data_IF_367348012398
#
_entry.id   IF_367348012398
#
_cell.length_a   1.000
_cell.length_b   1.000
_cell.length_c   1.000
_cell.angle_alpha   90.00
_cell.angle_beta   90.00
_cell.angle_gamma   90.00
#
_symmetry.space_group_name_H-M   'P 1'
#
loop_
_entity.id
_entity.type
_entity.pdbx_description
1 polymer ?
#
# COMPACT_ATOMS: atom_id res chain seq x y z
N UNK A 1 7.24 15.10 30.99
CA UNK A 1 6.42 14.26 30.57
C UNK A 1 5.48 14.62 29.35
N UNK A 2 6.02 14.67 28.17
CA UNK A 2 4.67 15.54 27.15
C UNK A 2 4.51 14.09 26.41
N UNK A 3 3.00 14.17 27.02
CA UNK A 3 2.04 12.75 26.59
C UNK A 3 0.70 13.70 25.78
N UNK A 4 0.53 13.85 24.62
CA UNK A 4 -0.60 14.45 24.31
C UNK A 4 -0.32 15.24 22.74
N UNK A 5 0.09 14.93 21.65
CA UNK A 5 -0.16 15.56 20.43
C UNK A 5 -0.45 14.84 19.10
N UNK A 6 -0.47 13.02 19.57
CA UNK A 6 -0.46 12.47 18.88
C UNK A 6 -1.68 11.96 18.36
N UNK A 7 -2.68 12.03 19.12
CA UNK A 7 -4.19 11.72 19.36
C UNK A 7 -5.11 12.40 18.04
N UNK A 8 -5.00 14.05 18.09
CA UNK A 8 -5.97 14.51 16.90
C UNK A 8 -5.30 13.87 15.84
N UNK A 9 -4.08 13.55 15.58
CA UNK A 9 -3.41 13.37 13.90
C UNK A 9 -3.84 12.31 13.58
N UNK A 10 -3.82 11.37 14.26
CA UNK A 10 -4.13 9.72 14.58
C UNK A 10 -5.54 10.03 14.05
N UNK A 11 -6.79 10.29 14.90
CA UNK A 11 -7.76 10.56 14.31
C UNK A 11 -7.95 11.47 12.93
N UNK A 12 -7.53 12.56 12.54
CA UNK A 12 -7.33 13.06 11.52
C UNK A 12 -7.20 11.85 9.70
N UNK A 13 -5.75 11.28 10.42
CA UNK A 13 -5.61 10.11 9.48
C UNK A 13 -6.44 9.48 9.38
N UNK A 14 -7.21 9.13 10.32
CA UNK A 14 -8.05 7.93 10.00
C UNK A 14 -9.51 7.89 9.74
N UNK A 15 -10.20 9.52 9.89
CA UNK A 15 -11.08 9.93 9.10
C UNK A 15 -11.06 10.21 7.60
N UNK A 16 -9.53 10.47 7.47
CA UNK A 16 -9.27 10.57 5.91
C UNK A 16 -9.27 9.15 5.20
N UNK A 17 -8.99 7.67 6.12
CA UNK A 17 -9.05 6.68 5.19
C UNK A 17 -10.32 5.89 5.59
N UNK A 18 -11.03 6.45 6.05
CA UNK A 18 -12.28 5.82 6.46
C UNK A 18 -13.64 6.75 5.74
N UNK A 19 -13.10 7.62 4.95
CA UNK A 19 -14.47 8.39 4.07
C UNK A 19 -15.12 7.96 3.73
N UNK A 20 -15.39 6.20 3.11
CA UNK A 20 -16.34 5.77 2.17
C UNK A 20 -17.12 5.60 3.04
N UNK A 21 -18.69 6.42 2.34
CA UNK A 21 -20.58 6.26 2.68
C UNK A 21 -20.65 5.31 1.71
N UNK A 22 -20.95 4.13 1.78
CA UNK A 22 -21.16 3.22 0.93
C UNK A 22 -22.99 2.42 1.71
N UNK A 23 -24.04 2.34 1.09
CA UNK A 23 -25.21 1.73 1.43
C UNK A 23 -25.28 0.76 1.02
N UNK A 24 -26.23 -0.28 2.16
CA UNK A 24 -25.89 -1.63 1.68
C UNK A 24 -26.76 -2.06 0.47
N UNK A 25 -27.48 -1.60 -0.39
CA UNK A 25 -27.85 -1.43 -1.94
C UNK A 25 -27.10 -0.43 -2.91
N UNK A 26 -25.66 -0.29 -2.69
CA UNK A 26 -25.43 0.31 -3.30
C UNK A 26 -24.15 -0.37 -4.48
N UNK A 27 -23.92 0.39 -5.08
CA UNK A 27 -23.16 -0.34 -6.13
C UNK A 27 -21.77 0.74 -6.92
N UNK A 28 -20.16 0.38 -6.02
CA UNK A 28 -19.79 0.94 -6.77
C UNK A 28 -19.50 1.23 -8.39
N UNK A 29 -19.49 2.40 -8.45
CA UNK A 29 -18.83 3.10 -9.88
C UNK A 29 -18.07 4.06 -10.54
N UNK A 30 -17.13 3.72 -11.44
CA UNK A 30 -16.24 5.42 -11.46
C UNK A 30 -16.30 5.95 -12.23
N UNK A 31 -16.41 7.24 -11.80
CA UNK A 31 -16.87 8.67 -12.15
C UNK A 31 -15.30 9.37 -13.02
N UNK A 32 -14.01 8.75 -12.60
CA UNK A 32 -13.33 9.43 -13.58
C UNK A 32 -13.18 8.19 -14.95
N UNK A 33 -12.34 8.90 -16.09
CA UNK A 33 -12.03 8.06 -17.10
C UNK A 33 -10.59 7.43 -16.72
N UNK A 34 -9.56 7.55 -15.83
CA UNK A 34 -8.82 7.30 -15.25
C UNK A 34 -9.33 6.89 -14.29
N UNK A 35 -7.98 5.32 -14.28
CA UNK A 35 -8.35 4.32 -13.90
C UNK A 35 -6.99 4.06 -12.27
N UNK A 36 -6.97 3.32 -11.54
CA UNK A 36 -5.95 3.13 -10.76
C UNK A 36 -4.71 2.48 -11.23
N UNK A 37 -5.00 0.94 -12.60
CA UNK A 37 -3.69 0.89 -13.39
C UNK A 37 -3.12 1.18 -13.91
N UNK A 38 -4.14 2.76 -14.33
CA UNK A 38 -2.93 3.55 -15.42
C UNK A 38 -2.30 4.27 -14.27
N UNK A 39 -2.39 4.63 -13.25
CA UNK A 39 -1.70 5.45 -12.47
C UNK A 39 -0.72 4.63 -11.70
N UNK A 40 -1.11 3.96 -10.82
CA UNK A 40 -0.46 2.82 -10.57
C UNK A 40 0.93 2.36 -10.99
N UNK A 41 1.73 2.18 -11.56
CA UNK A 41 2.88 1.59 -12.49
C UNK A 41 4.25 2.92 -12.02
N UNK A 42 3.15 4.31 -12.40
CA UNK A 42 4.36 5.13 -12.24
C UNK A 42 4.18 5.45 -10.59
N UNK A 43 3.10 5.18 -10.20
CA UNK A 43 3.64 5.73 -8.62
C UNK A 43 4.15 4.60 -7.49
N UNK A 44 4.11 3.56 -8.29
CA UNK A 44 5.08 2.42 -7.62
C UNK A 44 6.67 2.15 -8.02
N UNK A 45 6.94 3.06 -9.26
CA UNK A 45 8.23 2.99 -9.43
C UNK A 45 8.77 4.32 -8.13
N UNK A 46 8.00 5.45 -8.44
CA UNK A 46 7.98 6.60 -7.65
C UNK A 46 8.41 5.83 -5.64
N UNK A 47 7.49 5.18 -5.48
CA UNK A 47 7.50 4.54 -4.22
C UNK A 47 8.73 3.56 -3.63
N UNK A 48 9.21 2.61 -5.14
CA UNK A 48 10.12 2.08 -4.77
C UNK A 48 11.28 2.75 -4.77
N UNK A 49 11.48 3.85 -5.68
CA UNK A 49 12.69 4.57 -5.33
C UNK A 49 13.01 5.53 -4.23
N UNK A 50 11.89 6.15 -3.97
CA UNK A 50 11.79 7.02 -2.33
C UNK A 50 11.99 5.93 -1.42
N UNK A 51 11.52 4.51 -1.45
CA UNK A 51 11.67 3.57 -0.25
C UNK A 51 13.31 3.07 -0.06
N UNK A 52 13.96 3.03 -1.40
CA UNK A 52 15.16 2.81 -1.69
C UNK A 52 16.39 3.68 -1.38
N UNK A 53 15.92 5.06 -1.48
CA UNK A 53 16.93 6.35 -1.22
C UNK A 53 16.10 6.32 0.43
N UNK A 54 15.42 5.98 0.90
CA UNK A 54 15.20 6.34 2.51
C UNK A 54 15.95 5.41 3.44
N UNK A 55 15.46 4.27 2.75
CA UNK A 55 16.37 3.06 3.63
C UNK A 55 18.02 3.18 3.50
N UNK A 56 18.68 3.09 1.66
CA UNK A 56 19.98 2.92 1.89
C UNK A 56 20.63 4.08 2.59
N UNK A 57 20.27 5.42 2.42
CA UNK A 57 20.60 7.01 3.04
C UNK A 57 20.03 6.59 4.51
N UNK A 58 19.48 7.11 5.07
CA UNK A 58 18.89 6.61 6.47
C UNK A 58 19.78 6.19 7.29
N UNK A 59 19.62 4.45 6.43
CA UNK A 59 20.30 3.57 7.76
C UNK A 59 21.78 2.97 7.21
N UNK A 60 22.59 4.34 6.36
CA UNK A 60 23.87 3.99 6.04
C UNK A 60 24.54 2.91 5.43
N UNK A 61 23.54 2.21 4.57
CA UNK A 61 23.82 1.06 3.91
C UNK A 61 24.74 0.77 3.07
N UNK A 62 25.14 2.00 2.24
CA UNK A 62 26.28 2.11 1.16
C UNK A 62 25.90 1.14 0.38
N UNK A 63 25.05 0.06 0.12
CA UNK A 63 24.82 -1.09 -0.93
C UNK A 63 23.69 -0.69 -1.84
N UNK A 64 23.30 0.04 -2.46
CA UNK A 64 22.45 0.66 -3.03
C UNK A 64 21.63 -0.20 -4.13
N UNK A 65 21.98 -1.17 -5.08
CA UNK A 65 21.82 -2.32 -5.45
C UNK A 65 21.18 -3.25 -5.02
N UNK A 66 21.49 -3.75 -3.44
CA UNK A 66 20.84 -4.75 -2.79
C UNK A 66 19.59 -4.23 -2.13
N UNK A 67 20.12 -3.24 -1.82
CA UNK A 67 18.54 -2.56 -0.76
C UNK A 67 17.47 -2.32 -1.68
N UNK A 68 17.88 -1.44 -3.36
CA UNK A 68 16.46 -1.83 -3.75
C UNK A 68 15.92 -3.38 -4.33
N UNK A 69 17.21 -4.33 -4.86
CA UNK A 69 16.92 -5.38 -4.95
C UNK A 69 15.41 -5.82 -4.13
N UNK A 70 15.41 -5.72 -2.26
CA UNK A 70 15.37 -6.15 -2.21
C UNK A 70 13.51 -5.14 -1.45
N UNK A 71 14.00 -3.99 -1.90
CA UNK A 71 12.70 -2.93 -1.28
C UNK A 71 11.51 -3.63 -2.61
N UNK A 72 12.03 -3.62 -3.88
CA UNK A 72 11.60 -4.32 -5.04
C UNK A 72 10.88 -5.22 -4.92
N UNK A 73 11.49 -6.39 -4.03
CA UNK A 73 10.67 -7.51 -3.79
C UNK A 73 9.51 -7.50 -2.98
N UNK A 74 9.96 -6.91 -1.83
CA UNK A 74 8.99 -6.82 -1.16
C UNK A 74 7.69 -5.83 -1.48
N UNK A 75 7.56 -4.63 -2.19
CA UNK A 75 7.26 -3.98 -2.82
C UNK A 75 6.15 -5.35 -4.03
N UNK A 76 6.81 -5.87 -4.15
CA UNK A 76 6.22 -6.49 -5.81
C UNK A 76 5.33 -7.52 -4.72
N UNK A 77 5.63 -8.67 -3.85
CA UNK A 77 5.04 -9.24 -2.71
C UNK A 77 3.51 -8.24 -2.49
N UNK A 78 4.00 -7.25 -1.85
CA UNK A 78 2.99 -6.58 -1.63
C UNK A 78 1.62 -6.04 -2.19
N UNK A 79 2.21 -5.85 -3.34
CA UNK A 79 0.91 -5.62 -4.53
C UNK A 79 0.53 -6.83 -5.14
N UNK A 80 0.72 -7.94 -4.98
CA UNK A 80 0.03 -9.25 -4.93
C UNK A 80 -0.29 -9.54 -4.04
N UNK A 81 -0.61 -9.36 -2.60
CA UNK A 81 -0.98 -9.74 -1.37
C UNK A 81 -2.76 -9.51 -1.98
N UNK A 82 -3.29 -8.32 -1.69
CA UNK A 82 -4.38 -8.04 -2.20
C UNK A 82 -5.28 -9.10 -3.76
N UNK A 83 -4.42 -9.37 -4.51
CA UNK A 83 -4.90 -10.21 -5.34
C UNK A 83 -4.79 -11.80 -4.84
N UNK A 84 -4.07 -12.24 -3.96
CA UNK A 84 -3.81 -13.54 -3.60
C UNK A 84 -5.40 -13.95 -2.90
N UNK A 85 -5.64 -13.00 -2.02
CA UNK A 85 -6.34 -12.95 -0.97
C UNK A 85 -7.95 -12.65 -1.05
N UNK A 86 -8.31 -12.00 -2.60
CA UNK A 86 -9.35 -12.33 -3.35
C UNK A 86 -10.00 -13.56 -3.73
N UNK A 87 -8.63 -14.67 -4.23
CA UNK A 87 -8.31 -15.40 -5.17
C UNK A 87 -8.96 -16.78 -3.98
N UNK A 88 -8.81 -16.61 -2.37
CA UNK A 88 -9.28 -17.57 -1.50
C UNK A 88 -10.02 -17.27 -0.93
N UNK A 89 -10.98 -16.40 -1.41
CA UNK A 89 -12.54 -15.99 -0.21
C UNK A 89 -13.58 -16.17 -1.04
N UNK A 90 -14.40 -16.89 -0.50
CA UNK A 90 -15.42 -17.81 -0.98
C UNK A 90 -16.73 -16.49 -0.45
N UNK A 91 -16.30 -15.07 -0.48
CA UNK A 91 -17.12 -14.28 -0.05
C UNK A 91 -17.04 -13.43 -1.55
N UNK A 92 -16.31 -12.93 -2.18
CA UNK A 92 -16.04 -12.73 -3.33
C UNK A 92 -15.87 -13.59 -4.62
N UNK A 93 -16.70 -14.55 -4.04
CA UNK A 93 -17.21 -15.69 -5.66
C UNK A 93 -18.67 -15.26 -6.20
N UNK A 94 -18.60 -14.45 -7.03
CA UNK A 94 -19.72 -13.58 -7.91
C UNK A 94 -20.21 -14.55 -8.69
N UNK A 95 -21.31 -15.18 -8.17
CA UNK A 95 -22.29 -16.60 -8.30
C UNK A 95 -22.48 -16.08 -10.17
N UNK A 96 -22.14 -17.17 -10.66
CA UNK A 96 -22.67 -17.43 -12.29
C UNK A 96 -21.17 -16.84 -13.19
N UNK A 97 -19.52 -16.02 -12.37
CA UNK A 97 -18.85 -15.66 -13.38
C UNK A 97 -17.36 -16.35 -13.23
N UNK A 98 -17.03 -17.09 -13.94
CA UNK A 98 -15.61 -17.95 -13.84
C UNK A 98 -14.21 -17.26 -13.56
N UNK A 99 -13.67 -17.58 -13.12
CA UNK A 99 -12.15 -16.99 -12.48
C UNK A 99 -11.46 -16.44 -13.48
N UNK A 100 -11.85 -15.77 -14.53
CA UNK A 100 -11.17 -15.72 -15.80
C UNK A 100 -11.14 -14.04 -15.86
N UNK A 101 -11.45 -13.37 -14.61
CA UNK A 101 -11.14 -11.96 -15.07
C UNK A 101 -10.50 -11.19 -13.97
N UNK A 102 -9.64 -11.49 -13.26
CA UNK A 102 -8.59 -10.28 -12.37
C UNK A 102 -9.12 -8.86 -12.79
N UNK A 103 -9.44 -8.70 -13.92
CA UNK A 103 -9.92 -7.29 -14.43
C UNK A 103 -11.31 -7.05 -14.21
N UNK A 104 -12.21 -8.03 -13.64
CA UNK A 104 -13.56 -7.58 -13.38
C UNK A 104 -14.04 -7.23 -12.12
N UNK A 105 -13.04 -7.96 -11.50
CA UNK A 105 -12.54 -7.40 -9.74
C UNK A 105 -11.80 -6.94 -9.65
N UNK A 106 -10.87 -5.75 -10.29
CA UNK A 106 -10.16 -4.62 -10.38
C UNK A 106 -11.37 -3.15 -11.19
N UNK A 107 -12.68 -4.06 -11.96
CA UNK A 107 -13.56 -2.71 -12.02
C UNK A 107 -14.80 -2.49 -10.87
N UNK A 108 -15.15 -4.01 -10.70
CA UNK A 108 -16.50 -4.33 -10.10
C UNK A 108 -16.36 -4.05 -8.94
N UNK A 109 -14.94 -3.82 -8.05
CA UNK A 109 -14.87 -3.44 -6.29
C UNK A 109 -13.80 -2.50 -6.34
N UNK A 110 -13.88 -1.41 -5.68
CA UNK A 110 -12.69 -0.16 -4.85
C UNK A 110 -11.58 -1.10 -3.75
N UNK A 111 -11.17 -2.36 -4.49
CA UNK A 111 -9.92 -3.52 -4.01
C UNK A 111 -8.51 -1.93 -3.93
N UNK A 112 -8.81 -1.19 -5.04
CA UNK A 112 -7.25 -0.44 -5.09
C UNK A 112 -7.35 0.92 -4.24
N UNK A 113 -8.54 1.11 -3.87
CA UNK A 113 -8.98 2.21 -2.87
C UNK A 113 -7.71 2.18 -1.84
N UNK A 114 -6.22 2.96 -2.02
CA UNK A 114 -5.71 2.49 -0.72
C UNK A 114 -5.80 3.22 0.85
N UNK A 115 -6.32 1.90 1.45
CA UNK A 115 -7.11 2.33 2.73
C UNK A 115 -6.35 1.97 3.55
N UNK A 116 -6.73 2.19 5.35
CA UNK A 116 -5.65 1.90 6.45
C UNK A 116 -5.59 0.47 6.50
N UNK A 117 -6.81 -0.46 5.74
CA UNK A 117 -6.54 -1.81 5.72
C UNK A 117 -5.18 -2.22 4.50
N UNK A 118 -5.24 -1.51 3.58
CA UNK A 118 -3.76 -1.80 2.61
C UNK A 118 -2.57 -1.48 3.24
N UNK A 119 -2.20 -0.16 3.52
CA UNK A 119 -1.37 -0.07 4.99
C UNK A 119 -1.23 -0.86 5.51
N UNK A 120 -2.33 -1.57 6.45
CA UNK A 120 -1.58 -2.55 7.34
C UNK A 120 -1.66 -3.79 6.65
N UNK A 121 -1.74 -3.85 5.58
CA UNK A 121 -1.55 -5.29 4.56
C UNK A 121 0.45 -5.27 4.06
N UNK A 122 -0.03 -3.90 3.55
CA UNK A 122 1.84 -3.76 2.82
C UNK A 122 2.69 -3.72 3.88
N UNK A 123 2.53 -3.06 5.60
CA UNK A 123 3.61 -3.30 6.07
C UNK A 123 3.50 -4.38 6.98
N UNK A 124 2.96 -5.16 7.23
CA UNK A 124 2.66 -6.60 7.18
C UNK A 124 3.62 -7.25 6.65
N UNK A 125 3.55 -7.14 5.24
CA UNK A 125 4.37 -7.86 4.01
C UNK A 125 5.73 -7.65 3.84
N UNK A 126 5.72 -5.99 4.23
CA UNK A 126 7.39 -5.76 3.63
C UNK A 126 8.18 -5.80 4.77
N UNK A 127 7.48 -5.37 5.85
CA UNK A 127 8.42 -5.35 6.97
C UNK A 127 9.12 -6.76 7.08
N UNK A 128 9.26 -7.64 7.65
CA UNK A 128 9.44 -8.80 7.37
C UNK A 128 10.47 -9.83 6.52
N UNK A 129 10.29 -8.74 5.19
CA UNK A 129 10.91 -9.19 4.58
C UNK A 129 12.30 -8.10 4.05
N UNK A 130 11.98 -6.88 4.44
CA UNK A 130 13.00 -6.20 4.33
C UNK A 130 13.89 -5.92 5.31
N UNK A 131 13.68 -6.17 6.87
CA UNK A 131 14.04 -6.43 8.07
C UNK A 131 15.06 -7.54 7.99
N UNK A 132 14.41 -9.01 7.57
CA UNK A 132 15.63 -9.79 7.81
C UNK A 132 16.59 -9.76 6.43
N UNK A 133 16.33 -9.40 5.49
CA UNK A 133 17.09 -9.63 4.45
C UNK A 133 18.27 -8.27 4.80
N UNK A 134 18.03 -7.21 5.09
CA UNK A 134 18.80 -6.05 5.17
C UNK A 134 19.08 -5.87 7.04
N UNK A 135 18.58 -6.35 7.75
CA UNK A 135 19.40 -6.57 9.35
C UNK A 135 20.67 -6.72 9.73
N UNK A 136 21.37 -7.47 8.60
CA UNK A 136 22.83 -8.05 8.49
C UNK A 136 23.61 -6.66 8.09
N UNK A 137 22.88 -5.76 7.32
CA UNK A 137 23.82 -4.51 6.68
C UNK A 137 23.89 -3.50 7.18
N UNK A 138 22.93 -3.24 8.38
CA UNK A 138 22.99 -2.23 9.16
C UNK A 138 23.56 -2.33 10.90
N UNK A 139 24.41 -1.56 11.03
CA UNK A 139 25.03 -1.77 11.91
C UNK A 139 23.93 -1.38 13.43
N UNK A 140 22.33 -0.80 13.07
CA UNK A 140 21.36 -0.03 14.10
C UNK A 140 20.45 -0.83 13.36
N UNK A 141 20.19 -1.97 13.76
CA UNK A 141 18.39 -2.59 13.59
C UNK A 141 17.40 -1.98 14.17
N UNK A 142 17.79 -1.02 14.85
CA UNK A 142 15.87 -0.45 15.18
C UNK A 142 16.22 0.91 14.26
N UNK A 143 16.69 1.75 14.05
CA UNK A 143 17.27 2.42 13.02
C UNK A 143 16.24 1.89 11.56
N UNK A 144 16.73 0.73 11.49
CA UNK A 144 16.09 0.21 9.91
C UNK A 144 14.98 -0.37 10.21
N UNK A 145 14.12 -0.57 11.10
CA UNK A 145 12.97 -0.82 11.49
C UNK A 145 12.36 -0.04 11.48
N UNK A 146 12.17 1.54 12.18
CA UNK A 146 11.60 2.26 12.26
C UNK A 146 11.79 3.09 10.52
N UNK A 147 12.87 2.79 10.05
CA UNK A 147 13.23 3.84 8.37
C UNK A 147 11.79 2.68 7.62
N UNK A 148 11.88 1.72 7.65
CA UNK A 148 11.39 0.60 6.71
C UNK A 148 9.48 0.93 7.40
N UNK A 149 9.33 0.94 8.40
CA UNK A 149 7.81 1.38 9.19
C UNK A 149 7.08 3.44 8.39
N UNK A 150 8.08 4.22 8.44
CA UNK A 150 8.23 5.14 8.41
C UNK A 150 8.29 5.73 6.95
N UNK A 151 8.68 4.71 6.12
CA UNK A 151 9.04 5.00 4.49
C UNK A 151 7.42 4.46 3.46
N UNK A 152 7.09 2.89 4.17
CA UNK A 152 6.15 2.46 3.69
C UNK A 152 4.41 3.05 4.10
N UNK A 153 4.31 3.52 5.36
CA UNK A 153 3.58 4.52 5.30
C UNK A 153 3.67 6.09 4.89
N UNK A 154 5.00 6.58 4.39
CA UNK A 154 4.58 7.65 3.64
C UNK A 154 4.35 7.30 2.37
N UNK A 155 4.93 6.47 1.81
CA UNK A 155 4.51 5.85 -0.11
C UNK A 155 3.41 5.39 0.33
N UNK A 156 2.65 5.01 1.24
CA UNK A 156 1.50 4.55 0.66
C UNK A 156 0.22 5.38 1.34
N UNK A 157 0.95 6.77 1.71
CA UNK A 157 -0.07 8.00 2.17
C UNK A 157 0.31 8.25 0.66
N UNK A 158 1.42 8.66 0.21
CA UNK A 158 1.20 9.07 -1.43
C UNK A 158 0.66 8.47 -2.23
N UNK A 159 0.46 7.01 -2.62
CA UNK A 159 0.03 6.21 -3.29
C UNK A 159 -1.44 6.59 -3.07
N UNK A 160 -1.98 7.01 -1.88
CA UNK A 160 -3.81 6.94 -1.26
C UNK A 160 -3.90 8.41 -1.79
N UNK A 161 -3.37 9.34 -1.62
CA UNK A 161 -3.44 11.05 -2.05
C UNK A 161 -3.55 10.50 -3.50
N UNK A 162 -2.78 9.89 -4.36
CA UNK A 162 -2.49 10.01 -6.08
C UNK A 162 -3.74 9.40 -6.40
N UNK A 163 -4.15 8.27 -5.55
CA UNK A 163 -5.28 7.53 -6.29
C UNK A 163 -6.79 8.86 -6.08
N UNK A 164 -6.73 9.19 -4.94
CA UNK A 164 -7.92 10.00 -4.83
C UNK A 164 -8.17 11.29 -5.20
N UNK A 165 -6.74 11.84 -6.17
CA UNK A 165 -6.63 13.11 -7.10
C UNK A 165 -7.18 12.35 -8.18
N UNK A 166 -6.84 11.62 -8.83
CA UNK A 166 -6.69 10.56 -10.46
C UNK A 166 -7.89 10.16 -10.47
N UNK A 167 -8.33 8.93 -9.38
CA UNK A 167 -9.49 7.96 -10.13
C UNK A 167 -10.14 8.51 -9.06
N UNK A 168 -11.63 8.44 -9.33
CA UNK A 168 -12.66 9.15 -8.83
C UNK A 168 -13.88 8.45 -9.11
N UNK A 169 -14.31 7.63 -7.65
CA UNK A 169 -15.37 6.53 -8.02
C UNK A 169 -16.30 7.18 -6.55
N UNK A 170 -17.56 6.18 -6.63
CA UNK A 170 -19.00 6.71 -5.82
C UNK A 170 -19.54 5.44 -5.39
N UNK A 171 -19.62 5.28 -4.19
CA UNK A 171 -20.73 4.25 -3.77
C UNK A 171 -21.99 3.90 -4.22
#
# INVERSE_FOLDING_TARGET
>A
MTRRRSIPIVMLILSFFCSATAYANSSWYWISTTRPYDVLPYVAVITIAAETLAVNFLCHMHHPVKVFLVILLGNLISFCLPYIGTSFDPIFHIPGHPWQSVLMYVEALPFYTVGAFYLLLTVAAELPIEYCLLRKLTGDSRRLLYTIIAANTATTLFTAVTERIFCRGHW
#
